data_IF_397493006579
#
_entry.id   IF_397493006579
#
_cell.length_a   1.000
_cell.length_b   1.000
_cell.length_c   1.000
_cell.angle_alpha   90.00
_cell.angle_beta   90.00
_cell.angle_gamma   90.00
#
_symmetry.space_group_name_H-M   'P 1'
#
loop_
_entity.id
_entity.type
_entity.pdbx_description
1 polymer ?
#
# COMPACT_ATOMS: atom_id res chain seq x y z
N UNK A 1 1.03 -24.00 -0.25
CA UNK A 1 0.47 -23.57 -1.20
C UNK A 1 0.87 -22.43 -2.19
N UNK A 2 1.25 -21.61 -2.09
CA UNK A 2 1.65 -20.84 -2.88
C UNK A 2 3.46 -21.07 -2.95
N UNK A 3 4.34 -21.69 -2.12
CA UNK A 3 5.46 -22.18 -2.37
C UNK A 3 5.92 -23.41 -3.48
N UNK A 4 4.29 -24.41 -3.57
CA UNK A 4 4.46 -25.10 -4.64
C UNK A 4 4.02 -24.72 -5.89
N UNK A 5 3.57 -23.32 -6.18
CA UNK A 5 2.94 -22.79 -7.76
C UNK A 5 3.98 -21.72 -7.53
N UNK A 6 3.43 -21.51 -9.13
CA UNK A 6 4.08 -20.13 -9.60
C UNK A 6 3.09 -18.77 -8.90
N UNK A 7 3.76 -17.73 -9.10
CA UNK A 7 2.73 -16.62 -8.47
C UNK A 7 1.38 -16.10 -9.27
N UNK A 8 1.61 -16.66 -10.41
CA UNK A 8 0.29 -16.25 -11.27
C UNK A 8 -0.51 -17.74 -11.45
N UNK A 9 -0.24 -18.96 -10.62
CA UNK A 9 -0.99 -19.94 -10.94
C UNK A 9 -2.45 -20.02 -9.83
N UNK A 10 -3.24 -18.93 -9.95
CA UNK A 10 -4.82 -18.68 -9.20
C UNK A 10 -5.38 -19.78 -9.22
N UNK A 11 -5.39 -20.75 -10.15
CA UNK A 11 -5.55 -21.81 -10.47
C UNK A 11 -5.78 -22.88 -9.49
N UNK A 12 -4.51 -22.77 -8.28
CA UNK A 12 -4.17 -23.89 -7.38
C UNK A 12 -4.80 -23.23 -5.82
N UNK A 13 -5.69 -21.72 -5.97
CA UNK A 13 -6.25 -21.11 -4.76
C UNK A 13 -7.40 -21.31 -4.69
N UNK A 14 -7.93 -21.97 -3.47
CA UNK A 14 -9.49 -21.98 -3.46
C UNK A 14 -10.50 -21.00 -3.52
N UNK A 15 -11.55 -20.48 -4.07
CA UNK A 15 -12.31 -19.22 -4.24
C UNK A 15 -12.56 -18.84 -3.05
N UNK A 16 -12.02 -18.67 -1.65
CA UNK A 16 -11.77 -17.82 -0.84
C UNK A 16 -10.05 -17.40 -0.62
N UNK A 17 -9.10 -18.44 -0.98
CA UNK A 17 -8.11 -17.85 -1.22
C UNK A 17 -7.78 -16.67 -2.19
N UNK A 18 -8.45 -16.83 -3.53
CA UNK A 18 -8.45 -16.51 -4.57
C UNK A 18 -8.95 -14.72 -4.18
N UNK A 19 -10.02 -14.57 -3.96
CA UNK A 19 -10.21 -13.71 -3.36
C UNK A 19 -9.64 -12.59 -2.43
N UNK A 20 -8.73 -13.62 -1.29
CA UNK A 20 -7.61 -12.62 -0.83
C UNK A 20 -6.29 -12.45 -1.01
N UNK A 21 -6.57 -13.07 -2.32
CA UNK A 21 -4.90 -12.68 -3.17
C UNK A 21 -5.24 -11.35 -4.16
N UNK A 22 -3.94 -11.22 -3.27
CA UNK A 22 -3.25 -9.91 -3.68
C UNK A 22 -3.56 -9.79 -5.62
N UNK A 23 -3.20 -10.46 -6.36
CA UNK A 23 -3.12 -10.43 -8.18
C UNK A 23 -4.75 -10.79 -8.50
N UNK A 24 -5.23 -10.02 -9.38
CA UNK A 24 -5.93 -10.47 -10.16
C UNK A 24 -6.04 -10.85 -11.54
N UNK A 25 -6.72 -11.20 -11.88
CA UNK A 25 -6.38 -11.97 -13.61
C UNK A 25 -7.37 -11.40 -14.63
N UNK A 26 -7.29 -11.08 -15.66
CA UNK A 26 -7.94 -10.29 -16.69
C UNK A 26 -7.18 -11.09 -18.14
N UNK A 27 -8.00 -12.05 -18.80
CA UNK A 27 -7.88 -12.65 -19.92
C UNK A 27 -6.21 -13.12 -19.24
N UNK A 28 -5.19 -12.89 -20.16
CA UNK A 28 -3.81 -13.91 -19.67
C UNK A 28 -3.17 -12.77 -19.00
N UNK A 29 -3.80 -11.62 -18.52
CA UNK A 29 -2.96 -10.50 -17.64
C UNK A 29 -3.17 -10.73 -16.12
N UNK A 30 -1.57 -10.81 -15.68
CA UNK A 30 -1.97 -10.76 -14.09
C UNK A 30 -2.19 -9.24 -13.58
N UNK A 31 -2.25 -8.85 -12.72
CA UNK A 31 -2.25 -7.08 -11.97
C UNK A 31 -2.75 -7.29 -10.48
N UNK A 32 -2.34 -6.12 -10.14
CA UNK A 32 -2.56 -5.51 -8.89
C UNK A 32 -3.83 -4.56 -8.96
N UNK A 33 -5.35 -4.78 -8.54
CA UNK A 33 -6.00 -4.18 -8.51
C UNK A 33 -6.19 -2.71 -7.78
N UNK A 34 -6.24 -1.61 -8.48
CA UNK A 34 -6.14 -0.52 -8.33
C UNK A 34 -7.03 0.09 -7.02
N UNK A 35 -7.63 -0.46 -6.19
CA UNK A 35 -8.64 -0.22 -4.96
C UNK A 35 -7.70 -1.22 -4.27
N UNK A 36 -6.96 -2.27 -4.41
CA UNK A 36 -6.23 -3.07 -3.40
C UNK A 36 -5.51 -2.11 -2.15
N UNK A 37 -4.92 -2.65 -1.31
CA UNK A 37 -4.08 -2.29 -0.21
C UNK A 37 -2.86 -1.70 -0.44
N UNK A 38 -2.22 -2.76 -1.27
CA UNK A 38 -0.72 -2.59 -1.63
C UNK A 38 -0.80 -1.22 -2.17
N UNK A 39 -1.54 -1.66 -3.27
CA UNK A 39 -1.99 -0.40 -4.39
C UNK A 39 -1.47 0.94 -4.20
N UNK A 40 -2.41 1.30 -3.23
CA UNK A 40 -2.42 2.61 -2.68
C UNK A 40 -1.13 2.57 -1.47
N UNK A 41 -0.60 1.35 -0.92
CA UNK A 41 0.93 1.59 -0.18
C UNK A 41 1.81 2.60 -0.87
N UNK A 42 2.18 1.49 -2.54
CA UNK A 42 3.48 2.03 -3.14
C UNK A 42 2.70 3.69 -3.43
N UNK A 43 1.26 3.78 -4.12
CA UNK A 43 1.53 5.20 -4.51
C UNK A 43 1.59 6.50 -3.46
N UNK A 44 1.29 6.05 -1.89
CA UNK A 44 2.12 6.97 -0.91
C UNK A 44 3.66 6.83 -1.04
N UNK A 45 4.42 5.67 -1.13
CA UNK A 45 5.70 5.89 -1.15
C UNK A 45 6.08 6.50 -2.26
N UNK A 46 5.81 6.35 -3.39
CA UNK A 46 6.09 7.28 -4.44
C UNK A 46 5.97 8.63 -4.71
N UNK A 47 4.27 8.50 -4.18
CA UNK A 47 4.02 10.41 -3.71
C UNK A 47 5.25 10.96 -2.65
N UNK A 48 5.41 10.39 -1.78
CA UNK A 48 6.37 10.81 -0.29
C UNK A 48 7.62 10.96 -1.02
N UNK A 49 8.62 9.99 -1.71
CA UNK A 49 9.86 10.25 -2.02
C UNK A 49 10.06 10.56 -3.71
N UNK A 50 9.10 11.38 -4.43
CA UNK A 50 9.15 11.71 -5.47
C UNK A 50 8.96 10.78 -6.55
N UNK A 51 9.31 9.14 -6.11
CA UNK A 51 9.93 8.35 -7.28
C UNK A 51 8.57 8.05 -8.44
N UNK A 52 8.90 8.01 -10.22
CA UNK A 52 7.96 7.86 -10.88
C UNK A 52 7.31 6.35 -10.96
N UNK A 53 7.72 5.24 -10.01
CA UNK A 53 7.62 4.13 -9.98
C UNK A 53 7.85 3.01 -9.55
N UNK A 54 7.55 1.74 -9.21
CA UNK A 54 7.82 0.74 -8.63
C UNK A 54 7.47 -0.17 -8.70
N UNK A 55 8.64 -1.11 -8.75
CA UNK A 55 8.59 -2.61 -9.37
C UNK A 55 8.08 -3.42 -7.63
N UNK A 56 6.31 -3.91 -8.50
CA UNK A 56 5.82 -4.81 -7.25
C UNK A 56 5.96 -6.41 -7.39
N UNK A 57 6.62 -6.82 -6.82
CA UNK A 57 7.89 -8.23 -7.28
C UNK A 57 6.22 -9.10 -6.12
N UNK A 58 6.57 -10.01 -6.56
CA UNK A 58 6.01 -11.35 -5.92
C UNK A 58 6.63 -12.58 -6.11
N UNK A 59 7.54 -12.97 -4.90
CA UNK A 59 8.19 -14.32 -5.55
C UNK A 59 7.66 -15.89 -4.87
N UNK A 60 7.87 -16.53 -5.54
CA UNK A 60 7.99 -17.81 -4.58
C UNK A 60 9.01 -18.74 -5.33
N UNK A 61 9.59 -19.97 -4.76
CA UNK A 61 10.38 -21.13 -5.56
C UNK A 61 10.63 -21.34 -6.48
N UNK A 62 9.24 -21.00 -7.30
CA UNK A 62 8.24 -21.94 -8.57
C UNK A 62 8.77 -20.60 -9.69
N UNK A 63 8.64 -19.68 -9.36
CA UNK A 63 8.78 -18.00 -9.95
C UNK A 63 8.59 -16.62 -9.63
N UNK A 64 8.63 -15.72 -10.49
CA UNK A 64 8.24 -14.53 -10.31
C UNK A 64 7.39 -13.27 -10.76
N UNK A 65 6.81 -12.89 -10.38
CA UNK A 65 5.83 -11.67 -10.82
C UNK A 65 6.26 -10.58 -10.49
N UNK A 66 6.85 -9.78 -11.63
CA UNK A 66 6.56 -8.31 -11.86
C UNK A 66 5.61 -7.55 -12.03
N UNK A 67 4.96 -6.65 -11.52
CA UNK A 67 3.95 -5.39 -11.97
C UNK A 67 5.13 -3.77 -11.77
N UNK A 68 5.24 -3.54 -13.04
CA UNK A 68 5.57 -1.76 -12.78
C UNK A 68 4.44 -0.83 -12.39
N UNK A 69 4.89 -0.58 -11.44
CA UNK A 69 3.48 0.96 -11.05
C UNK A 69 3.94 1.94 -10.86
N UNK A 70 3.54 2.71 -12.28
CA UNK A 70 3.52 4.08 -12.09
C UNK A 70 3.01 4.85 -11.18
N UNK A 71 3.39 6.00 -11.01
CA UNK A 71 2.53 7.01 -9.70
C UNK A 71 1.44 7.54 -11.11
N UNK A 72 0.28 7.77 -9.63
CA UNK A 72 -0.91 8.37 -9.98
C UNK A 72 -0.82 9.35 -9.56
N UNK A 73 0.04 10.60 -10.16
CA UNK A 73 0.08 11.86 -9.61
C UNK A 73 -1.76 12.68 -9.16
N UNK A 74 -2.14 12.49 -9.43
CA UNK A 74 -3.99 12.95 -9.52
C UNK A 74 -4.36 12.35 -8.48
N UNK A 75 -4.54 10.95 -8.20
CA UNK A 75 -4.45 10.77 -6.72
C UNK A 75 -3.52 10.86 -5.29
N UNK A 76 -2.54 11.45 -6.21
CA UNK A 76 -1.35 11.18 -4.71
C UNK A 76 -1.85 12.78 -4.08
N UNK A 77 -2.54 13.79 -5.34
CA UNK A 77 -2.91 15.48 -4.99
C UNK A 77 -4.00 15.40 -4.15
N UNK A 78 -4.89 14.55 -4.74
CA UNK A 78 -6.02 14.39 -3.42
C UNK A 78 -5.62 13.83 -2.03
N UNK A 79 -4.85 12.80 -2.15
CA UNK A 79 -4.67 12.00 -0.62
C UNK A 79 -3.91 12.89 -0.11
N UNK A 80 -2.97 14.00 -0.75
CA UNK A 80 -2.02 14.40 0.05
C UNK A 80 -2.46 15.71 0.84
N UNK A 81 -3.51 16.32 -0.01
CA UNK A 81 -4.51 17.21 0.50
C UNK A 81 -5.25 16.98 1.87
N UNK A 82 -5.82 15.69 1.74
CA UNK A 82 -6.66 15.00 2.67
C UNK A 82 -5.46 14.81 4.03
N UNK A 83 -4.18 14.47 4.10
CA UNK A 83 -3.67 14.06 5.09
C UNK A 83 -2.74 15.17 5.67
N UNK A 84 -2.37 16.54 5.02
CA UNK A 84 -2.14 17.49 5.19
C UNK A 84 -3.72 18.28 6.57
N UNK A 85 -4.37 18.51 5.98
CA UNK A 85 -5.49 18.97 6.77
C UNK A 85 -5.83 17.94 7.72
N UNK A 86 -5.97 16.71 7.58
CA UNK A 86 -5.35 15.54 8.86
C UNK A 86 -4.57 16.25 10.07
N UNK A 87 -3.58 16.52 9.27
CA UNK A 87 -2.21 16.61 10.20
C UNK A 87 -2.22 18.01 10.73
N UNK A 88 -3.15 19.06 10.46
CA UNK A 88 -3.36 20.49 10.67
C UNK A 88 -4.24 20.30 11.73
N UNK A 89 -5.65 19.78 11.58
CA UNK A 89 -6.58 20.39 12.44
C UNK A 89 -6.85 19.23 13.63
N UNK A 90 -6.11 17.89 13.51
CA UNK A 90 -6.12 17.06 14.28
C UNK A 90 -4.42 16.46 15.11
N UNK A 91 -3.48 16.05 14.42
CA UNK A 91 -2.50 15.79 14.73
C UNK A 91 -1.85 17.01 15.24
N UNK A 92 -1.33 17.44 14.68
CA UNK A 92 -0.82 19.09 15.50
C UNK A 92 -1.54 19.48 16.70
N UNK A 93 -2.61 19.88 16.60
CA UNK A 93 -3.48 20.24 18.07
C UNK A 93 -3.17 19.16 19.26
N UNK A 94 -3.07 18.05 18.71
CA UNK A 94 -3.31 16.88 19.73
C UNK A 94 -1.97 16.72 20.24
N UNK A 95 -0.78 16.99 19.25
CA UNK A 95 0.48 17.31 19.76
C UNK A 95 0.93 17.84 21.29
N UNK A 96 0.39 19.41 20.62
CA UNK A 96 0.63 20.26 21.15
C UNK A 96 -0.64 20.42 23.07
N UNK A 97 -1.55 20.24 22.70
CA UNK A 97 -2.68 20.25 23.56
C UNK A 97 -2.64 19.04 24.81
N UNK A 98 -2.49 17.66 24.22
CA UNK A 98 -2.12 16.34 24.59
C UNK A 98 -4.02 15.91 25.30
N UNK A 99 -4.53 16.22 24.45
CA UNK A 99 -6.21 15.58 25.14
C UNK A 99 -6.43 14.53 25.08
N UNK A 100 -6.02 14.15 24.35
CA UNK A 100 -6.02 11.95 24.44
C UNK A 100 -5.04 12.02 25.61
N UNK A 101 -5.65 10.72 26.32
CA UNK A 101 -4.76 10.25 27.12
C UNK A 101 -3.82 9.25 26.34
N UNK A 102 -2.97 9.79 26.21
CA UNK A 102 -1.27 9.58 25.64
C UNK A 102 -0.37 8.46 26.70
N UNK A 103 -0.44 7.36 26.64
CA UNK A 103 0.51 6.71 27.63
C UNK A 103 1.97 7.22 27.04
N UNK A 104 2.58 8.29 27.28
CA UNK A 104 3.50 9.03 26.63
C UNK A 104 4.55 9.30 27.96
N UNK A 105 5.62 9.19 28.25
CA UNK A 105 6.69 9.23 28.67
C UNK A 105 6.84 11.17 28.53
N UNK A 106 6.91 11.85 29.60
CA UNK A 106 7.81 12.92 29.06
C UNK A 106 8.59 13.41 28.53
N UNK A 107 8.38 14.07 27.64
CA UNK A 107 9.15 14.81 26.84
C UNK A 107 10.30 15.57 27.73
N UNK A 108 11.21 15.12 28.19
CA UNK A 108 12.38 16.07 28.51
C UNK A 108 13.11 16.99 27.26
N UNK A 109 12.09 18.06 27.29
CA UNK A 109 12.96 19.14 26.36
C UNK A 109 14.15 19.35 27.01
N UNK A 110 15.45 19.06 26.16
CA UNK A 110 17.01 19.34 26.70
C UNK A 110 17.07 20.91 26.51
#
# INVERSE_FOLDING_TARGET
MLRDHTPTHLGALTPEQRSRFYLKQDGSKYFLPRNHIYYKQIQMQLGITGFKWCDFVIWTPKGLFVERIEQDETWWEDVSLKLMNVHEKFICPEYFEMKLPRELSLIELL
#
